data_IF_849878929870
#
_entry.id   IF_849878929870
#
_cell.length_a   1.000
_cell.length_b   1.000
_cell.length_c   1.000
_cell.angle_alpha   90.00
_cell.angle_beta   90.00
_cell.angle_gamma   90.00
#
_symmetry.space_group_name_H-M   'P 1'
#
loop_
_entity.id
_entity.type
_entity.pdbx_description
1 polymer ?
#
# COMPACT_ATOMS: atom_id res chain seq x y z
N UNK A 1 2.72 7.36 -1.04
CA UNK A 1 2.49 6.77 0.24
C UNK A 1 4.04 6.84 0.77
N UNK A 2 4.27 7.02 2.69
CA UNK A 2 5.09 7.50 3.27
C UNK A 2 5.38 6.51 4.83
N UNK A 3 6.19 5.94 5.05
CA UNK A 3 5.92 5.31 6.61
C UNK A 3 6.84 6.00 7.31
N UNK A 4 7.26 6.40 8.00
CA UNK A 4 7.77 7.28 8.93
C UNK A 4 7.69 6.25 10.26
N UNK A 5 9.14 5.93 11.13
CA UNK A 5 9.08 5.41 12.20
C UNK A 5 9.90 5.87 13.36
N UNK A 6 9.76 5.56 14.47
CA UNK A 6 10.39 6.62 15.88
C UNK A 6 11.75 5.85 15.38
N UNK A 7 12.72 6.17 16.11
CA UNK A 7 14.42 6.24 16.33
C UNK A 7 14.21 4.83 16.93
N UNK A 8 13.29 4.70 18.29
CA UNK A 8 13.43 3.27 18.83
C UNK A 8 12.91 2.36 18.14
N UNK A 9 11.96 2.24 17.60
CA UNK A 9 11.73 1.59 15.93
C UNK A 9 12.99 1.11 15.04
N UNK A 10 13.66 1.92 14.71
CA UNK A 10 14.54 1.94 13.65
C UNK A 10 15.64 1.47 14.62
N UNK A 11 16.02 1.59 15.58
CA UNK A 11 17.20 0.60 16.34
C UNK A 11 17.53 -0.67 17.30
N UNK A 12 15.88 -0.87 17.02
CA UNK A 12 15.01 -1.75 17.86
C UNK A 12 16.37 -3.33 17.52
N UNK A 13 17.07 -3.69 18.74
CA UNK A 13 17.84 -5.43 18.17
C UNK A 13 16.40 -6.70 18.09
N UNK A 14 15.10 -6.24 18.63
CA UNK A 14 14.31 -7.43 18.69
C UNK A 14 12.78 -7.03 17.68
N UNK A 15 13.36 -6.35 16.78
CA UNK A 15 11.72 -5.97 15.82
C UNK A 15 13.00 -6.06 14.05
N UNK A 16 12.66 -6.42 13.24
CA UNK A 16 13.45 -7.01 11.92
C UNK A 16 12.23 -6.56 10.84
N UNK A 17 12.50 -6.21 10.25
CA UNK A 17 11.70 -5.69 8.95
C UNK A 17 13.21 -6.08 7.42
N UNK A 18 12.63 -6.64 6.61
CA UNK A 18 13.49 -6.64 5.31
C UNK A 18 12.73 -5.90 4.12
N UNK A 19 13.59 -5.76 3.07
CA UNK A 19 13.01 -5.17 1.90
C UNK A 19 11.46 -5.75 1.45
N UNK A 20 11.57 -7.23 1.43
CA UNK A 20 10.08 -7.75 1.24
C UNK A 20 9.18 -8.25 1.71
N UNK A 21 9.54 -7.47 3.20
CA UNK A 21 8.28 -7.05 4.14
C UNK A 21 7.75 -5.88 3.82
N UNK A 22 7.92 -4.96 3.30
CA UNK A 22 7.79 -3.94 2.46
C UNK A 22 6.97 -3.84 1.23
N UNK A 23 5.41 -3.59 1.06
CA UNK A 23 4.79 -3.92 -0.21
C UNK A 23 3.79 -2.64 -0.43
N UNK A 24 2.98 -2.65 -1.52
CA UNK A 24 1.67 -2.01 -1.88
C UNK A 24 0.33 -3.24 -1.77
N UNK A 25 -0.16 -2.68 -0.95
CA UNK A 25 -1.72 -3.44 -0.62
C UNK A 25 -2.37 -3.17 -1.96
N UNK A 26 -2.93 -4.43 -3.00
CA UNK A 26 -3.12 -4.23 -4.11
C UNK A 26 -4.02 -5.48 -4.80
N UNK A 27 -4.90 -5.59 -3.70
CA UNK A 27 -6.07 -6.71 -4.22
C UNK A 27 -7.05 -6.06 -5.18
N UNK A 28 -7.39 -7.40 -5.71
CA UNK A 28 -7.80 -7.20 -6.97
C UNK A 28 -9.71 -6.35 -6.77
N UNK A 29 -9.72 -6.09 -5.87
CA UNK A 29 -10.85 -5.18 -5.56
C UNK A 29 -11.01 -3.78 -5.31
N UNK A 30 -9.72 -3.54 -4.91
CA UNK A 30 -8.64 -2.11 -5.10
C UNK A 30 -8.45 -2.02 -6.41
N UNK A 31 -8.59 -2.51 -7.30
CA UNK A 31 -7.78 -2.13 -8.71
C UNK A 31 -8.89 -2.22 -9.63
N UNK A 32 -9.18 -1.63 -10.55
CA UNK A 32 -9.63 -1.49 -11.99
C UNK A 32 -8.88 -1.99 -12.99
N UNK A 33 -9.54 -2.58 -13.92
CA UNK A 33 -8.96 -3.34 -14.69
C UNK A 33 -9.55 -2.55 -16.03
N UNK A 34 -9.10 -1.87 -17.12
CA UNK A 34 -9.57 -1.35 -18.44
C UNK A 34 -9.35 -2.28 -19.33
N UNK A 35 -9.51 -2.06 -20.53
CA UNK A 35 -9.82 -2.37 -22.14
C UNK A 35 -8.32 -3.13 -22.32
N UNK A 36 -6.75 -2.32 -22.01
CA UNK A 36 -5.72 -2.93 -21.94
C UNK A 36 -4.96 -3.67 -20.68
N UNK A 37 -6.15 -4.86 -19.86
CA UNK A 37 -6.14 -4.84 -19.23
C UNK A 37 -5.36 -4.80 -17.92
N UNK A 38 -4.51 -3.35 -18.02
CA UNK A 38 -3.60 -2.61 -17.13
C UNK A 38 -4.44 -2.56 -15.86
N UNK A 39 -3.75 -2.81 -14.73
CA UNK A 39 -4.30 -2.45 -13.09
C UNK A 39 -3.99 -1.00 -12.93
N UNK A 40 -4.86 -0.26 -12.66
CA UNK A 40 -4.97 1.30 -11.93
C UNK A 40 -5.89 1.34 -10.57
N UNK A 41 -5.46 2.31 -9.67
CA UNK A 41 -6.37 2.20 -8.57
C UNK A 41 -7.75 2.34 -8.73
N UNK A 42 -8.59 2.25 -7.94
CA UNK A 42 -10.23 2.28 -8.31
C UNK A 42 -10.38 3.23 -7.41
N UNK A 43 -10.46 4.39 -8.47
CA UNK A 43 -10.38 5.61 -7.81
C UNK A 43 -12.05 5.70 -7.48
N UNK A 44 -12.33 7.02 -6.21
CA UNK A 44 -13.37 7.24 -5.74
C UNK A 44 -13.64 8.87 -6.99
N UNK A 45 -12.56 9.44 -7.48
CA UNK A 45 -12.98 10.78 -8.25
C UNK A 45 -12.38 10.47 -9.45
N UNK A 46 -12.98 10.88 -10.72
CA UNK A 46 -12.05 10.93 -11.91
C UNK A 46 -12.95 12.54 -12.98
N UNK A 47 -12.52 12.97 -12.51
CA UNK A 47 -13.52 14.35 -13.06
C UNK A 47 -14.97 14.58 -12.47
N UNK A 48 -15.58 13.38 -11.96
CA UNK A 48 -16.68 13.14 -11.64
C UNK A 48 -16.59 11.82 -10.63
N UNK A 49 -17.60 12.07 -9.63
CA UNK A 49 -17.75 10.61 -8.45
C UNK A 49 -17.87 9.31 -9.23
N UNK A 50 -16.91 8.65 -9.15
CA UNK A 50 -17.15 7.25 -10.08
C UNK A 50 -17.39 6.18 -9.28
N UNK A 51 -17.52 5.91 -7.71
CA UNK A 51 -17.53 4.79 -6.71
C UNK A 51 -16.63 3.79 -6.56
N UNK A 52 -15.11 4.36 -6.89
CA UNK A 52 -14.21 3.30 -6.19
C UNK A 52 -13.48 3.92 -4.85
N UNK A 53 -12.65 2.91 -4.11
CA UNK A 53 -12.17 2.98 -3.13
C UNK A 53 -11.03 4.07 -3.29
N UNK A 54 -9.89 4.44 -3.58
CA UNK A 54 -8.93 5.53 -3.37
C UNK A 54 -8.37 5.79 -4.69
N UNK A 55 -7.93 6.99 -4.73
CA UNK A 55 -6.71 7.18 -5.94
C UNK A 55 -5.30 7.07 -6.09
N UNK A 56 -4.90 6.28 -4.74
CA UNK A 56 -3.91 5.92 -4.42
C UNK A 56 -4.02 4.42 -3.63
N UNK A 57 -2.86 3.76 -3.97
CA UNK A 57 -3.05 2.26 -3.20
C UNK A 57 -2.12 2.00 -1.78
N UNK A 58 -2.62 1.55 -0.86
CA UNK A 58 -2.38 1.75 0.58
C UNK A 58 -0.64 0.68 0.15
N UNK A 59 0.31 1.38 1.19
CA UNK A 59 1.18 0.18 1.67
C UNK A 59 1.40 0.38 2.83
N UNK A 60 2.03 -0.95 3.49
CA UNK A 60 2.06 -1.70 4.49
C UNK A 60 3.77 -2.37 4.60
N UNK A 61 3.70 -2.20 5.98
CA UNK A 61 5.31 -3.06 6.47
C UNK A 61 5.01 -4.21 7.75
N UNK A 62 5.82 -5.68 7.17
CA UNK A 62 5.30 -6.77 8.12
C UNK A 62 6.60 -6.32 9.02
N UNK A 63 6.44 -6.94 10.23
CA UNK A 63 7.54 -5.95 11.26
C UNK A 63 7.82 -7.57 11.95
N UNK A 64 9.12 -8.35 11.98
CA UNK A 64 8.91 -9.63 12.72
C UNK A 64 9.35 -9.00 14.05
N UNK A 65 9.64 -10.18 15.04
CA UNK A 65 9.63 -10.50 16.14
C UNK A 65 10.54 -11.34 16.43
N UNK A 66 11.79 -10.93 16.85
CA UNK A 66 12.48 -12.23 17.33
C UNK A 66 12.51 -12.91 18.84
#
# INVERSE_FOLDING_TARGET
DQVIVSGNLLLSTTIDCKPEDADLFNPPWLLFFGRNNRPKPNRTYSGKYVGGYSDHLPIYLRLNLK
#
